data_IF_374264720052
#
_entry.id   IF_374264720052
#
_cell.length_a   1.000
_cell.length_b   1.000
_cell.length_c   1.000
_cell.angle_alpha   90.00
_cell.angle_beta   90.00
_cell.angle_gamma   90.00
#
_symmetry.space_group_name_H-M   'P 1'
#
loop_
_entity.id
_entity.type
_entity.pdbx_description
1 polymer ?
#
# COMPACT_ATOMS: atom_id res chain seq x y z
N UNK A 1 -11.54 2.03 17.77
CA UNK A 1 -9.93 3.47 17.67
C UNK A 1 -8.99 2.26 16.98
N UNK A 2 -8.62 3.02 15.49
CA UNK A 2 -7.50 2.42 14.88
C UNK A 2 -6.42 3.20 16.06
N UNK A 3 -5.53 1.77 15.85
CA UNK A 3 -4.45 1.62 16.45
C UNK A 3 -3.98 2.85 16.30
N UNK A 4 -2.13 3.46 17.01
CA UNK A 4 -1.44 4.38 16.57
C UNK A 4 -0.54 3.71 15.42
N UNK A 5 -0.20 2.49 15.40
CA UNK A 5 0.17 1.75 14.43
C UNK A 5 -0.58 1.98 13.33
N UNK A 6 -2.03 1.94 13.03
CA UNK A 6 -2.47 1.72 11.66
C UNK A 6 -2.35 3.17 11.39
N UNK A 7 -2.40 3.99 12.59
CA UNK A 7 -3.01 5.70 11.50
C UNK A 7 -0.95 6.24 11.71
N UNK A 8 -0.41 5.60 11.96
CA UNK A 8 1.34 5.82 11.18
C UNK A 8 1.38 5.30 9.98
N UNK A 9 1.07 3.90 9.78
CA UNK A 9 1.56 3.13 8.53
C UNK A 9 0.50 3.76 7.52
N UNK A 10 -0.95 4.83 7.78
CA UNK A 10 -1.91 5.60 6.79
C UNK A 10 -1.30 6.52 6.15
N UNK A 11 -0.56 7.17 7.48
CA UNK A 11 0.01 8.45 7.07
C UNK A 11 1.83 8.23 6.05
N UNK A 12 2.00 6.95 6.44
CA UNK A 12 3.22 6.94 5.43
C UNK A 12 2.82 6.44 3.79
N UNK A 13 1.51 5.66 4.28
CA UNK A 13 1.18 5.64 2.66
C UNK A 13 0.50 6.62 2.08
N UNK A 14 0.11 7.40 2.26
CA UNK A 14 -0.08 8.84 2.04
C UNK A 14 1.21 9.52 1.34
N UNK A 15 1.91 9.12 1.92
CA UNK A 15 3.18 9.52 1.18
C UNK A 15 4.05 8.92 0.53
N UNK A 16 3.99 8.02 0.44
CA UNK A 16 4.83 7.11 -0.48
C UNK A 16 3.88 5.93 -1.93
N UNK A 17 2.70 6.06 -1.68
CA UNK A 17 1.82 5.51 -2.60
C UNK A 17 2.18 6.41 -4.07
N UNK A 18 2.18 7.12 -4.03
CA UNK A 18 1.83 8.08 -4.99
C UNK A 18 3.65 7.20 -6.19
N UNK A 19 4.69 6.83 -5.54
CA UNK A 19 6.04 6.65 -5.76
C UNK A 19 5.66 5.08 -6.12
N UNK A 20 4.73 4.33 -5.45
CA UNK A 20 4.79 3.08 -5.56
C UNK A 20 3.76 2.73 -6.98
N UNK A 21 2.94 3.53 -6.79
CA UNK A 21 1.30 3.05 -7.84
C UNK A 21 2.41 3.59 -9.25
N UNK A 22 3.97 4.70 -9.48
CA UNK A 22 3.87 5.36 -10.57
C UNK A 22 5.10 4.38 -10.93
N UNK A 23 5.59 4.08 -10.03
CA UNK A 23 6.66 2.18 -9.78
C UNK A 23 6.47 1.35 -10.90
N UNK A 24 4.85 0.83 -9.94
CA UNK A 24 4.25 -0.30 -10.45
C UNK A 24 3.96 -0.32 -12.24
N UNK A 25 3.16 0.92 -12.11
CA UNK A 25 2.52 1.48 -13.69
C UNK A 25 3.56 1.37 -14.64
N UNK A 26 4.88 1.79 -14.51
CA UNK A 26 6.35 1.63 -15.37
C UNK A 26 6.37 0.04 -15.48
N UNK A 27 5.78 -0.94 -14.99
CA UNK A 27 5.76 -2.53 -14.92
C UNK A 27 4.38 -2.90 -16.32
N UNK A 28 4.01 -2.97 -15.68
CA UNK A 28 1.91 -3.38 -15.96
C UNK A 28 1.98 -2.69 -17.03
N UNK A 29 2.69 -1.34 -17.22
CA UNK A 29 2.38 -0.06 -18.62
C UNK A 29 0.60 0.15 -18.40
N UNK A 30 0.37 -0.10 -17.02
CA UNK A 30 -1.00 0.31 -16.83
C UNK A 30 -1.70 1.00 -15.58
N UNK A 31 -1.83 2.36 -15.48
CA UNK A 31 -2.10 2.92 -14.16
C UNK A 31 -3.27 2.02 -13.59
N UNK A 32 -4.41 1.50 -13.89
CA UNK A 32 -5.70 1.22 -13.30
C UNK A 32 -5.26 -0.54 -12.58
N UNK A 33 -4.66 -1.00 -13.28
CA UNK A 33 -4.10 -2.03 -12.73
C UNK A 33 -3.12 -2.13 -11.73
N UNK A 34 -2.10 -1.02 -11.87
CA UNK A 34 -0.72 -0.62 -10.61
C UNK A 34 -1.32 0.18 -9.74
N UNK A 35 -2.61 0.47 -9.42
CA UNK A 35 -3.48 0.73 -7.97
C UNK A 35 -4.44 -0.26 -8.04
N UNK A 36 -4.94 -0.98 -8.34
CA UNK A 36 -5.27 -2.20 -7.71
C UNK A 36 -4.61 -3.04 -7.20
N UNK A 37 -3.50 -3.12 -7.89
CA UNK A 37 -1.96 -3.88 -7.05
C UNK A 37 -1.50 -3.65 -6.03
N UNK A 38 -1.38 -2.03 -6.16
CA UNK A 38 -0.96 -1.04 -4.94
C UNK A 38 -1.98 -1.55 -3.42
N UNK A 39 -3.19 -1.73 -3.50
CA UNK A 39 -4.12 -1.60 -2.76
C UNK A 39 -4.20 -2.78 -2.63
N UNK A 40 -4.69 -4.10 -3.29
CA UNK A 40 -4.01 -5.45 -2.67
C UNK A 40 -3.07 -5.98 -1.68
N UNK A 41 -2.06 -5.20 -2.39
CA UNK A 41 -0.82 -5.08 -1.72
C UNK A 41 -0.52 -5.04 0.13
N UNK A 42 -1.37 -3.55 -0.24
CA UNK A 42 -1.85 -2.87 0.68
C UNK A 42 -2.85 -3.39 2.13
N UNK A 43 -3.44 -4.26 1.37
CA UNK A 43 -4.60 -5.08 2.40
C UNK A 43 -3.62 -6.17 2.91
N UNK A 44 -3.40 -7.06 2.03
CA UNK A 44 -2.54 -8.38 2.42
C UNK A 44 -0.98 -8.05 3.61
N UNK A 45 -0.82 -6.89 3.53
CA UNK A 45 0.26 -6.21 4.23
C UNK A 45 -0.25 -6.30 5.84
N UNK A 46 -1.53 -5.40 5.31
CA UNK A 46 -2.02 -4.98 7.11
C UNK A 46 -2.71 -6.68 7.86
N UNK A 47 -2.93 -7.28 6.80
CA UNK A 47 -3.83 -8.58 7.17
C UNK A 47 -1.99 -9.26 8.08
N UNK A 48 -1.18 -9.16 7.54
CA UNK A 48 0.02 -10.38 8.21
C UNK A 48 0.66 -9.48 8.48
N UNK A 49 0.99 -8.26 9.05
CA UNK A 49 1.97 -7.51 9.79
C UNK A 49 1.70 -7.89 11.31
N UNK A 50 0.03 -7.94 11.83
CA UNK A 50 0.43 -8.13 12.95
C UNK A 50 0.80 -9.60 13.50
N UNK A 51 1.04 -10.72 12.36
CA UNK A 51 1.61 -11.75 12.78
C UNK A 51 3.08 -11.98 12.52
N UNK A 52 3.47 -11.11 12.15
CA UNK A 52 4.82 -10.99 10.87
C UNK A 52 5.43 -10.13 11.73
N UNK A 53 5.36 -9.30 12.55
CA UNK A 53 6.24 -8.05 13.61
C UNK A 53 7.13 -7.03 12.22
#
# INVERSE_FOLDING_TARGET
>A
MPSDTHRAIEAVWRIESARLIAGLARIVRDVGLAEDLAQDALVAALERWPESG
#
